data_IF_134418042554
#
_entry.id   IF_134418042554
#
_cell.length_a   1.000
_cell.length_b   1.000
_cell.length_c   1.000
_cell.angle_alpha   90.00
_cell.angle_beta   90.00
_cell.angle_gamma   90.00
#
_symmetry.space_group_name_H-M   'P 1'
#
loop_
_entity.id
_entity.type
_entity.pdbx_description
1 polymer ?
#
# COMPACT_ATOMS: atom_id res chain seq x y z
N UNK A 1 11.52 -8.62 -20.99
CA UNK A 1 10.30 -8.76 -19.68
C UNK A 1 9.49 -10.25 -20.95
N UNK A 2 9.13 -11.01 -19.75
CA UNK A 2 8.69 -12.22 -20.62
C UNK A 2 7.32 -11.73 -20.44
N UNK A 3 6.47 -11.44 -21.36
CA UNK A 3 5.01 -11.15 -21.52
C UNK A 3 4.20 -13.00 -21.68
N UNK A 4 3.98 -12.95 -20.30
CA UNK A 4 3.34 -14.46 -20.00
C UNK A 4 2.39 -14.54 -20.44
N UNK A 5 1.34 -14.54 -21.26
CA UNK A 5 0.38 -14.65 -21.10
C UNK A 5 -0.72 -15.70 -20.61
N UNK A 6 -1.29 -15.44 -19.62
CA UNK A 6 -2.34 -16.40 -19.02
C UNK A 6 -1.91 -16.58 -17.86
N UNK A 7 -3.37 -16.96 -16.32
CA UNK A 7 -3.10 -17.01 -15.21
C UNK A 7 -2.07 -17.92 -14.64
N UNK A 8 -1.46 -17.47 -13.90
CA UNK A 8 -0.06 -18.58 -13.19
C UNK A 8 -0.90 -19.70 -12.59
N UNK A 9 -0.05 -20.81 -13.06
CA UNK A 9 -0.78 -21.98 -12.20
C UNK A 9 -0.53 -21.74 -10.61
N UNK A 10 -0.93 -22.74 -9.80
CA UNK A 10 -0.77 -22.96 -8.21
C UNK A 10 0.54 -23.84 -8.08
N UNK A 11 0.95 -24.54 -8.82
CA UNK A 11 3.13 -24.39 -8.70
C UNK A 11 3.94 -23.46 -9.44
N UNK A 12 3.43 -22.61 -10.01
CA UNK A 12 4.21 -21.23 -10.44
C UNK A 12 4.32 -20.43 -9.24
N UNK A 13 3.01 -20.27 -8.88
CA UNK A 13 2.68 -19.39 -7.68
C UNK A 13 3.29 -19.43 -6.47
N UNK A 14 3.76 -20.64 -5.99
CA UNK A 14 4.68 -21.28 -4.81
C UNK A 14 6.15 -21.25 -4.84
N UNK A 15 6.38 -20.95 -6.49
CA UNK A 15 8.11 -20.40 -6.49
C UNK A 15 8.14 -19.05 -6.11
N UNK A 16 8.74 -18.94 -4.95
CA UNK A 16 9.01 -17.71 -4.44
C UNK A 16 9.65 -16.63 -5.65
N UNK A 17 10.77 -17.54 -6.51
CA UNK A 17 11.00 -16.00 -7.24
C UNK A 17 9.68 -15.91 -8.32
N UNK A 18 9.04 -16.26 -8.67
CA UNK A 18 7.57 -16.49 -9.35
C UNK A 18 6.72 -15.34 -9.02
N UNK A 19 6.25 -15.76 -7.48
CA UNK A 19 5.69 -14.94 -6.68
C UNK A 19 6.25 -13.67 -6.60
N UNK A 20 7.30 -13.36 -6.62
CA UNK A 20 8.04 -12.02 -6.28
C UNK A 20 7.69 -10.75 -7.50
N UNK A 21 8.28 -12.10 -8.58
CA UNK A 21 8.12 -10.90 -9.71
C UNK A 21 6.80 -10.37 -10.33
N UNK A 22 5.48 -11.65 -9.85
CA UNK A 22 4.14 -11.20 -9.83
C UNK A 22 4.21 -10.14 -8.94
N UNK A 23 4.07 -10.48 -7.64
CA UNK A 23 3.64 -9.74 -6.75
C UNK A 23 4.07 -7.89 -7.22
N UNK A 24 5.31 -7.92 -7.78
CA UNK A 24 6.32 -6.79 -8.32
C UNK A 24 5.52 -5.69 -9.75
N UNK A 25 5.16 -7.06 -10.55
CA UNK A 25 4.10 -6.83 -11.48
C UNK A 25 3.18 -6.10 -11.04
N UNK A 26 2.41 -6.52 -10.47
CA UNK A 26 0.95 -6.21 -9.66
C UNK A 26 0.85 -5.00 -9.02
N UNK A 27 1.94 -4.51 -8.16
CA UNK A 27 2.20 -3.65 -7.49
C UNK A 27 2.60 -2.63 -8.23
N UNK A 28 2.94 -2.21 -9.71
CA UNK A 28 3.41 -1.17 -10.77
C UNK A 28 2.10 -1.42 -11.75
N UNK A 29 1.67 -2.66 -11.97
CA UNK A 29 0.48 -1.97 -12.25
C UNK A 29 -0.68 -1.21 -11.47
N UNK A 30 -0.90 -1.28 -9.97
CA UNK A 30 -1.97 -0.25 -9.63
C UNK A 30 -1.09 0.88 -9.08
N UNK A 31 0.13 1.09 -9.39
CA UNK A 31 0.98 2.24 -9.21
C UNK A 31 0.64 3.28 -10.25
N UNK A 32 0.32 2.53 -11.59
CA UNK A 32 0.21 3.53 -13.07
C UNK A 32 -1.45 3.25 -12.83
N UNK A 33 -1.88 2.74 -12.23
CA UNK A 33 -3.56 3.12 -12.45
C UNK A 33 -4.28 4.44 -11.05
N UNK A 34 -2.93 4.40 -10.27
CA UNK A 34 -3.16 5.24 -9.44
C UNK A 34 -2.25 6.30 -9.48
N UNK A 35 -1.28 6.93 -10.37
CA UNK A 35 -0.71 8.13 -11.01
C UNK A 35 -1.54 9.18 -11.02
N UNK A 36 -2.47 9.56 -10.95
CA UNK A 36 -3.43 11.05 -10.60
C UNK A 36 -3.64 11.30 -9.36
N UNK A 37 -3.28 10.23 -8.41
CA UNK A 37 -3.14 10.91 -6.63
C UNK A 37 -2.04 11.48 -6.42
N UNK A 38 -2.36 13.00 -6.38
CA UNK A 38 -1.09 13.57 -6.32
C UNK A 38 -0.14 13.31 -5.21
N UNK A 39 -0.94 13.45 -3.68
CA UNK A 39 -0.31 13.22 -2.32
C UNK A 39 0.46 11.87 -2.38
N UNK A 40 1.96 11.91 -2.02
CA UNK A 40 2.55 10.62 -2.39
C UNK A 40 2.07 9.71 -1.05
N UNK A 41 2.19 10.01 0.27
CA UNK A 41 1.58 9.70 1.25
C UNK A 41 0.13 8.74 0.58
N UNK A 42 -1.03 9.29 0.20
CA UNK A 42 -2.27 9.16 -0.13
C UNK A 42 -2.23 8.36 -0.89
N UNK A 43 -1.46 8.12 -1.92
CA UNK A 43 -0.86 7.36 -3.49
C UNK A 43 -0.28 6.05 -2.18
N UNK A 44 0.32 5.46 -1.69
CA UNK A 44 0.67 4.88 -0.90
C UNK A 44 -0.61 4.92 -0.33
N UNK A 45 -1.06 4.96 0.13
CA UNK A 45 -1.94 4.24 1.16
C UNK A 45 -3.11 3.51 0.46
N UNK A 46 -3.26 4.13 -0.55
CA UNK A 46 -4.41 3.84 -1.86
C UNK A 46 -3.96 2.12 -2.65
N UNK A 47 -2.34 2.96 -2.83
CA UNK A 47 -1.70 0.90 -3.60
C UNK A 47 -2.11 0.45 -2.21
N UNK A 48 -1.91 0.42 -1.22
CA UNK A 48 -2.16 -0.64 -0.05
C UNK A 48 -3.19 -1.40 0.39
N UNK A 49 -4.28 -0.54 0.00
CA UNK A 49 -6.00 -0.59 0.15
C UNK A 49 -5.79 -1.40 -1.41
N UNK A 50 -6.02 -0.83 -2.32
CA UNK A 50 -5.69 -1.60 -3.74
C UNK A 50 -5.65 -2.77 -4.12
N UNK A 51 -4.48 -3.35 -3.62
CA UNK A 51 -3.79 -4.15 -3.44
C UNK A 51 -4.50 -5.59 -3.05
N UNK A 52 -5.27 -5.26 -2.23
CA UNK A 52 -6.43 -6.38 -1.22
C UNK A 52 -7.71 -6.14 -2.06
N UNK A 53 -7.71 -5.06 -2.57
CA UNK A 53 -9.60 -4.69 -2.67
C UNK A 53 -9.65 -4.59 -4.31
N UNK A 54 -8.52 -4.09 -5.09
CA UNK A 54 -8.50 -3.81 -6.24
C UNK A 54 -8.94 -2.35 -6.51
N UNK A 55 -8.17 -1.85 -7.02
CA UNK A 55 -8.13 -0.13 -7.60
C UNK A 55 -9.28 0.56 -7.79
N UNK A 56 -10.08 -0.18 -8.49
CA UNK A 56 -11.77 0.14 -9.59
C UNK A 56 -12.54 -0.25 -7.95
N UNK A 57 -11.92 -1.05 -7.13
CA UNK A 57 -13.12 -1.05 -5.87
C UNK A 57 -12.94 0.33 -5.19
N UNK A 58 -11.59 0.70 -4.89
CA UNK A 58 -11.36 1.59 -3.87
C UNK A 58 -11.86 2.87 -4.34
N UNK A 59 -11.77 3.17 -5.51
CA UNK A 59 -11.97 4.58 -6.31
C UNK A 59 -13.83 4.64 -6.89
N UNK A 60 -14.40 3.43 -6.93
CA UNK A 60 -16.07 3.35 -6.58
C UNK A 60 -16.41 3.94 -4.83
N UNK A 61 -15.53 3.69 -3.83
CA UNK A 61 -15.97 4.49 -2.95
C UNK A 61 -16.47 6.16 -2.89
N UNK A 62 -15.71 6.28 -3.41
CA UNK A 62 -15.39 7.83 -4.31
C UNK A 62 -16.43 8.71 -5.24
N UNK A 63 -16.45 7.44 -6.01
CA UNK A 63 -17.02 8.00 -7.50
C UNK A 63 -17.33 6.83 -8.21
N UNK A 64 -18.36 6.88 -9.49
CA UNK A 64 -18.38 6.03 -10.54
C UNK A 64 -17.33 6.32 -11.56
N UNK A 65 -17.50 7.72 -11.52
CA UNK A 65 -16.44 8.47 -12.80
C UNK A 65 -15.07 8.18 -12.11
N UNK A 66 -13.80 7.76 -12.41
CA UNK A 66 -12.79 7.75 -12.24
C UNK A 66 -12.12 9.43 -12.14
N UNK A 67 -12.02 9.94 -12.72
CA UNK A 67 -11.61 11.74 -12.58
C UNK A 67 -12.08 12.31 -11.38
N UNK A 68 -13.68 11.78 -11.53
CA UNK A 68 -14.25 12.43 -10.12
C UNK A 68 -13.74 12.08 -8.56
N UNK A 69 -13.31 11.01 -9.24
CA UNK A 69 -12.89 10.16 -7.66
C UNK A 69 -11.30 10.33 -7.55
N UNK A 70 -10.34 10.61 -8.31
CA UNK A 70 -8.82 10.86 -8.46
C UNK A 70 -9.13 12.10 -8.07
N UNK A 71 -10.10 13.56 -8.31
CA UNK A 71 -10.57 14.96 -7.93
C UNK A 71 -11.11 14.69 -6.37
N UNK A 72 -11.35 14.20 -5.90
CA UNK A 72 -12.41 14.10 -4.46
C UNK A 72 -10.66 13.44 -3.68
N UNK A 73 -10.21 12.74 -4.07
CA UNK A 73 -8.88 12.09 -3.83
C UNK A 73 -7.89 12.91 -3.09
N UNK A 74 -7.63 14.08 -3.85
CA UNK A 74 -6.75 15.40 -4.56
C UNK A 74 -7.09 16.14 -3.68
N UNK A 75 -8.42 16.20 -2.60
CA UNK A 75 -8.87 17.50 -1.90
C UNK A 75 -8.66 16.78 -0.82
N UNK A 76 -8.32 15.82 -0.07
CA UNK A 76 -8.35 15.24 1.18
C UNK A 76 -7.03 14.91 1.46
N UNK A 77 -7.02 15.21 2.98
CA UNK A 77 -5.57 15.09 3.99
C UNK A 77 -5.28 13.41 3.67
N UNK A 78 -3.94 12.93 3.64
CA UNK A 78 -3.89 11.67 3.98
C UNK A 78 -4.62 10.95 5.06
N UNK A 79 -4.81 11.68 6.13
CA UNK A 79 -5.75 11.35 7.39
C UNK A 79 -7.13 11.16 6.76
N UNK A 80 -7.87 12.19 6.70
CA UNK A 80 -8.96 12.14 5.97
C UNK A 80 -9.48 10.84 4.68
N UNK A 81 -8.52 10.39 4.18
CA UNK A 81 -8.23 9.56 3.01
C UNK A 81 -8.19 8.51 3.97
N UNK A 82 -7.63 8.08 5.09
CA UNK A 82 -7.87 6.93 5.03
C UNK A 82 -9.22 6.71 6.42
N UNK A 83 -9.71 7.84 7.06
CA UNK A 83 -10.84 7.58 7.67
C UNK A 83 -11.63 7.04 7.14
N UNK A 84 -11.61 7.75 5.49
CA UNK A 84 -13.07 7.40 4.63
C UNK A 84 -13.06 5.86 4.24
N UNK A 85 -11.84 5.64 3.78
CA UNK A 85 -11.62 4.09 3.21
C UNK A 85 -12.00 3.05 4.55
N UNK A 86 -11.71 3.59 5.90
CA UNK A 86 -11.81 2.70 6.79
C UNK A 86 -13.36 2.57 7.17
N UNK A 87 -14.38 3.31 6.65
CA UNK A 87 -15.84 3.57 6.98
C UNK A 87 -16.73 3.00 6.04
N UNK A 88 -15.83 3.00 4.63
CA UNK A 88 -16.92 2.69 3.22
C UNK A 88 -16.08 1.44 2.67
N UNK A 89 -16.07 0.43 3.04
CA UNK A 89 -15.49 -0.48 2.83
C UNK A 89 -16.02 -1.91 3.59
N UNK A 90 -17.79 -2.09 3.11
CA UNK A 90 -18.46 -3.10 3.29
C UNK A 90 -18.09 -4.90 2.96
N UNK A 91 -17.85 -5.51 3.92
CA UNK A 91 -17.97 -6.96 3.74
C UNK A 91 -16.18 -7.49 4.22
N UNK A 92 -14.95 -7.20 4.73
CA UNK A 92 -14.76 -7.65 5.44
C UNK A 92 -14.54 -6.54 6.70
N UNK A 93 -13.90 -7.73 8.03
CA UNK A 93 -13.30 -6.79 8.80
C UNK A 93 -12.53 -5.74 8.04
N UNK A 94 -12.73 -4.62 8.07
CA UNK A 94 -11.84 -3.41 7.18
C UNK A 94 -10.66 -3.67 6.75
N UNK A 95 -10.04 -2.91 5.70
CA UNK A 95 -8.28 -3.21 5.14
C UNK A 95 -7.76 -2.75 6.81
N UNK A 96 -7.23 -3.19 7.34
CA UNK A 96 -6.31 -3.19 8.16
C UNK A 96 -4.84 -2.78 7.42
N UNK A 97 -4.56 -1.65 7.07
CA UNK A 97 -3.56 -0.94 7.00
C UNK A 97 -2.66 -1.90 7.90
N UNK A 98 -1.93 -3.17 7.92
CA UNK A 98 -1.06 -3.74 9.36
C UNK A 98 -1.10 -2.07 10.26
N UNK A 99 -0.92 -2.74 11.43
CA UNK A 99 -1.10 -1.40 12.41
C UNK A 99 0.62 -1.04 12.48
N UNK A 100 1.26 -2.18 11.98
CA UNK A 100 3.13 -1.83 11.36
C UNK A 100 3.01 -0.67 10.10
N UNK A 101 1.99 -0.91 9.75
CA UNK A 101 2.07 0.04 8.36
C UNK A 101 1.86 1.81 8.92
N UNK A 102 1.18 1.84 9.96
CA UNK A 102 0.50 2.75 10.75
C UNK A 102 2.14 3.43 11.59
N UNK A 103 2.57 2.47 11.93
CA UNK A 103 3.88 3.06 12.69
C UNK A 103 5.37 3.15 12.10
N UNK A 104 5.03 2.57 10.86
CA UNK A 104 6.47 3.03 9.70
C UNK A 104 5.84 4.23 8.95
N UNK A 105 4.86 4.92 9.46
CA UNK A 105 4.03 6.33 8.58
C UNK A 105 3.83 7.23 9.10
N UNK A 106 3.49 6.87 10.41
CA UNK A 106 4.02 7.93 11.80
C UNK A 106 5.05 8.77 11.76
N UNK A 107 6.21 8.63 11.52
CA UNK A 107 7.34 9.32 11.09
C UNK A 107 8.14 9.93 12.75
N UNK A 108 7.39 9.10 13.57
CA UNK A 108 8.13 9.45 15.02
C UNK A 108 9.00 8.33 15.54
N UNK A 109 9.64 7.07 14.88
CA UNK A 109 10.34 6.20 15.54
C UNK A 109 11.60 5.59 14.99
N UNK A 110 11.80 6.50 13.36
CA UNK A 110 13.04 6.10 12.90
C UNK A 110 14.71 6.78 13.67
N UNK A 111 13.90 7.86 14.66
CA UNK A 111 14.92 8.02 15.67
C UNK A 111 15.46 6.97 16.44
N UNK A 112 14.80 6.36 17.41
CA UNK A 112 14.78 5.59 18.46
C UNK A 112 15.70 4.20 18.40
N UNK A 113 15.60 3.69 17.17
CA UNK A 113 16.13 2.11 16.36
C UNK A 113 17.80 2.59 16.50
N UNK A 114 17.81 3.87 15.62
CA UNK A 114 19.33 3.80 15.48
C UNK A 114 20.42 4.60 16.81
N UNK A 115 19.51 4.97 17.84
CA UNK A 115 20.14 5.15 19.01
C UNK A 115 20.43 3.83 19.57
N UNK A 116 19.31 3.09 19.58
CA UNK A 116 19.33 1.44 20.78
C UNK A 116 20.60 0.90 20.09
N UNK A 117 20.98 0.82 18.64
CA UNK A 117 22.26 -0.07 18.14
C UNK A 117 23.10 0.49 18.32
N UNK A 118 23.37 1.71 18.51
CA UNK A 118 24.87 2.93 18.78
C UNK A 118 25.16 2.48 20.09
N UNK A 119 23.96 2.02 21.09
CA UNK A 119 24.51 2.21 22.38
C UNK A 119 24.54 0.69 22.49
N UNK A 120 24.49 -0.53 22.43
CA UNK A 120 24.97 -1.69 22.61
C UNK A 120 25.77 -1.95 21.77
N UNK A 121 26.48 -1.52 20.73
CA UNK A 121 28.06 -1.29 20.21
C UNK A 121 29.04 -0.49 21.06
N UNK A 122 28.95 0.06 21.89
CA UNK A 122 29.51 0.76 22.83
C UNK A 122 29.48 -0.19 24.58
N UNK A 123 28.92 -0.85 24.67
CA UNK A 123 28.69 -1.67 25.89
C UNK A 123 29.19 -2.80 25.94
N UNK A 124 29.58 -3.23 24.70
CA UNK A 124 30.22 -5.06 24.48
C UNK A 124 32.03 -4.92 23.62
N UNK A 125 32.39 -3.92 23.69
CA UNK A 125 33.84 -3.57 23.76
C UNK A 125 34.86 -2.96 24.69
N UNK A 126 34.52 -3.50 26.10
CA UNK A 126 35.41 -3.06 27.04
C UNK A 126 35.59 -4.36 27.99
#
# INVERSE_FOLDING_TARGET
MKGRYGQPSTHELKDPAVNIDLGTAYLSMLQQQLAGISDPQTRRYATTVAYVNGAGALLRTFSSDRTYAVAKINQMTPQQFYEHVQQKTPGSAGPSLPVESEQCLSGHEISTVHSTRQQRNQAAGG
#
